data_IF_320114435578
#
_entry.id   IF_320114435578
#
_cell.length_a   1.000
_cell.length_b   1.000
_cell.length_c   1.000
_cell.angle_alpha   90.00
_cell.angle_beta   90.00
_cell.angle_gamma   90.00
#
_symmetry.space_group_name_H-M   'P 1'
#
loop_
_entity.id
_entity.type
_entity.pdbx_description
1 polymer ?
#
# COMPACT_ATOMS: atom_id res chain seq x y z
N UNK A 1 -6.41 9.10 -4.68
CA UNK A 1 -5.71 8.55 -5.52
C UNK A 1 -6.37 7.03 -6.14
N UNK A 2 -5.76 7.48 -7.44
CA UNK A 2 -6.04 6.03 -8.27
C UNK A 2 -4.99 5.60 -8.83
N UNK A 3 -4.98 4.85 -9.33
CA UNK A 3 -3.73 3.82 -10.13
C UNK A 3 -4.41 2.70 -11.18
N UNK A 4 -3.86 2.44 -12.14
CA UNK A 4 -4.97 1.65 -12.77
C UNK A 4 -4.09 0.95 -13.40
N UNK A 5 -3.96 -0.48 -13.47
CA UNK A 5 -3.17 -1.03 -14.24
C UNK A 5 -4.24 -1.97 -15.96
N UNK A 6 -3.59 -1.53 -16.82
CA UNK A 6 -4.37 -2.21 -18.11
C UNK A 6 -3.66 -3.19 -18.65
N UNK A 7 -4.57 -4.70 -18.64
CA UNK A 7 -3.68 -5.75 -19.27
C UNK A 7 -4.62 -6.83 -19.46
N UNK A 8 -4.28 -7.68 -20.36
CA UNK A 8 -5.14 -9.26 -20.69
C UNK A 8 -6.11 -9.78 -19.34
N UNK A 9 -7.10 -10.07 -19.76
CA UNK A 9 -8.07 -10.45 -18.82
C UNK A 9 -7.29 -11.84 -18.60
N UNK A 10 -6.70 -12.29 -19.62
CA UNK A 10 -6.26 -14.12 -19.57
C UNK A 10 -5.19 -14.03 -18.26
N UNK A 11 -4.44 -13.18 -18.20
CA UNK A 11 -3.23 -12.96 -17.91
C UNK A 11 -3.28 -12.35 -16.49
N UNK A 12 -4.38 -12.36 -16.00
CA UNK A 12 -4.54 -11.72 -14.12
C UNK A 12 -4.01 -12.83 -13.67
N UNK A 13 -2.54 -12.26 -12.89
CA UNK A 13 -2.19 -13.76 -11.83
C UNK A 13 -3.35 -13.62 -10.57
N UNK A 14 -2.46 -14.95 -10.42
CA UNK A 14 -3.65 -15.19 -8.58
C UNK A 14 -2.63 -14.20 -7.88
N UNK A 15 -3.31 -13.95 -6.51
CA UNK A 15 -2.62 -13.67 -5.12
C UNK A 15 -1.89 -14.30 -4.78
N UNK A 16 -1.77 -15.44 -5.00
CA UNK A 16 -0.58 -16.28 -4.32
C UNK A 16 0.90 -16.20 -5.36
N UNK A 17 0.67 -15.54 -6.87
CA UNK A 17 1.92 -15.52 -7.67
C UNK A 17 2.36 -14.50 -7.85
N UNK A 18 1.33 -13.33 -7.25
CA UNK A 18 1.82 -11.96 -7.20
C UNK A 18 2.82 -11.75 -5.61
N UNK A 19 1.96 -12.79 -4.58
CA UNK A 19 2.88 -12.90 -3.16
C UNK A 19 4.16 -13.47 -3.30
N UNK A 20 4.22 -14.28 -4.33
CA UNK A 20 5.40 -15.10 -4.94
C UNK A 20 6.58 -14.38 -4.99
N UNK A 21 6.09 -13.55 -6.40
CA UNK A 21 6.99 -12.73 -7.13
C UNK A 21 7.82 -11.08 -5.95
N UNK A 22 7.03 -10.94 -5.52
CA UNK A 22 7.22 -10.03 -4.48
C UNK A 22 8.11 -10.37 -3.15
N UNK A 23 7.65 -11.55 -2.77
CA UNK A 23 8.51 -12.24 -2.13
C UNK A 23 10.27 -12.60 -2.31
N UNK A 24 10.20 -12.92 -3.60
CA UNK A 24 11.48 -13.30 -4.43
C UNK A 24 12.49 -12.27 -4.62
N UNK A 25 12.11 -10.54 -4.54
CA UNK A 25 12.16 -9.54 -4.47
C UNK A 25 12.33 -8.76 -3.12
N UNK A 26 12.42 -9.77 -2.18
CA UNK A 26 13.50 -9.10 -0.88
C UNK A 26 12.10 -8.91 0.13
N UNK A 27 10.99 -8.34 -0.32
CA UNK A 27 9.82 -7.77 0.32
C UNK A 27 9.04 -8.53 1.34
N UNK A 28 9.14 -8.26 2.36
CA UNK A 28 8.00 -8.73 3.36
C UNK A 28 6.64 -8.56 3.29
N UNK A 29 5.64 -8.68 1.87
CA UNK A 29 4.78 -8.23 1.32
C UNK A 29 3.79 -9.79 1.23
N UNK A 30 2.73 -9.66 2.25
CA UNK A 30 1.62 -10.77 1.85
C UNK A 30 0.10 -10.06 1.75
N UNK A 31 -0.27 -11.14 1.02
CA UNK A 31 -1.74 -10.84 0.66
C UNK A 31 -2.75 -11.55 1.79
N UNK A 32 -3.52 -10.98 2.62
CA UNK A 32 -4.28 -11.52 3.06
C UNK A 32 -5.75 -12.07 3.12
N UNK A 33 -6.46 -12.01 1.60
CA UNK A 33 -7.17 -12.46 1.29
C UNK A 33 -6.73 -13.78 0.71
N UNK A 34 -7.57 -14.15 0.00
CA UNK A 34 -7.64 -15.84 -0.42
C UNK A 34 -6.47 -15.72 -1.82
N UNK A 35 -5.65 -16.89 -1.73
CA UNK A 35 -4.73 -16.67 -2.70
C UNK A 35 -4.64 -17.63 -3.72
N UNK A 36 -5.40 -17.99 -3.90
CA UNK A 36 -5.95 -18.61 -5.06
C UNK A 36 -7.00 -18.04 -6.16
N UNK A 37 -7.53 -16.91 -5.62
CA UNK A 37 -8.43 -16.23 -6.12
C UNK A 37 -7.14 -14.92 -6.90
N UNK A 38 -7.92 -14.37 -8.39
CA UNK A 38 -7.35 -13.28 -8.86
C UNK A 38 -7.58 -11.81 -8.11
N UNK A 39 -7.28 -11.01 -8.46
CA UNK A 39 -7.95 -9.09 -7.74
C UNK A 39 -9.42 -9.39 -8.56
N UNK A 40 -10.12 -9.16 -7.82
CA UNK A 40 -11.75 -8.54 -8.18
C UNK A 40 -12.14 -7.35 -7.47
N UNK A 41 -13.20 -7.06 -7.67
CA UNK A 41 -13.87 -5.86 -6.95
C UNK A 41 -14.43 -5.59 -5.66
N UNK A 42 -13.91 -6.62 -5.05
CA UNK A 42 -14.39 -7.06 -3.32
C UNK A 42 -13.06 -6.05 -2.99
N UNK A 43 -12.20 -5.29 -3.40
CA UNK A 43 -11.23 -4.94 -2.55
C UNK A 43 -9.91 -5.83 -2.20
N UNK A 44 -8.82 -5.18 -1.90
CA UNK A 44 -7.96 -6.31 -1.41
C UNK A 44 -6.94 -5.99 0.17
N UNK A 45 -6.51 -6.95 0.41
CA UNK A 45 -6.01 -7.11 2.27
C UNK A 45 -4.90 -7.12 1.68
N UNK A 46 -3.76 -6.29 2.47
CA UNK A 46 -2.07 -6.98 2.57
C UNK A 46 -1.89 -5.90 3.80
N UNK A 47 -0.59 -6.40 3.45
CA UNK A 47 0.68 -5.90 4.72
C UNK A 47 1.98 -6.12 4.06
N UNK A 48 2.20 -4.64 4.32
CA UNK A 48 4.15 -4.49 4.19
C UNK A 48 4.77 -4.21 5.26
N UNK A 49 5.96 -5.16 5.44
CA UNK A 49 6.94 -4.88 6.76
C UNK A 49 5.84 -5.23 7.55
N UNK A 50 5.15 -5.99 8.17
CA UNK A 50 4.07 -6.12 9.35
C UNK A 50 2.98 -5.02 9.27
N UNK A 51 2.94 -3.97 8.63
CA UNK A 51 1.82 -3.02 8.52
C UNK A 51 0.72 -3.54 7.50
N UNK A 52 -0.69 -3.96 7.99
CA UNK A 52 -1.88 -4.23 7.79
C UNK A 52 -2.72 -3.14 6.90
N UNK A 53 -2.93 -3.26 5.47
CA UNK A 53 -3.76 -2.55 4.61
C UNK A 53 -5.26 -2.82 4.22
N UNK A 54 -6.09 -1.72 3.34
CA UNK A 54 -6.73 -2.15 2.54
C UNK A 54 -7.12 -1.00 1.85
N UNK A 55 -7.07 -1.18 0.44
CA UNK A 55 -7.52 -0.50 -0.69
C UNK A 55 -8.61 -1.34 -1.65
N UNK A 56 -9.25 -0.39 -1.73
CA UNK A 56 -10.46 -0.47 -3.42
C UNK A 56 -10.29 -1.23 -4.80
N UNK A 57 -10.66 -2.38 -5.06
CA UNK A 57 -10.33 -2.45 -6.18
C UNK A 57 -11.65 -2.51 -7.45
N UNK A 58 -11.32 -2.61 -8.62
CA UNK A 58 -12.45 -2.10 -9.71
C UNK A 58 -11.76 -2.57 -10.77
N UNK A 59 -12.33 -4.08 -11.24
CA UNK A 59 -11.74 -4.38 -12.43
C UNK A 59 -12.87 -4.34 -13.58
N UNK A 60 -12.98 -3.83 -14.32
CA UNK A 60 -13.69 -3.78 -15.86
C UNK A 60 -13.06 -3.94 -17.08
N UNK A 61 -14.10 -4.06 -18.05
CA UNK A 61 -13.75 -4.46 -19.25
C UNK A 61 -13.06 -2.79 -19.98
N UNK A 62 -11.84 -2.88 -20.64
CA UNK A 62 -11.19 -1.35 -21.46
C UNK A 62 -12.13 -0.43 -21.86
N UNK A 63 -13.21 -1.04 -22.67
CA UNK A 63 -14.03 0.37 -23.15
C UNK A 63 -15.33 0.79 -22.00
N UNK A 64 -15.24 0.40 -21.03
CA UNK A 64 -16.33 0.95 -19.96
C UNK A 64 -15.17 2.06 -19.28
N UNK A 65 -13.96 2.07 -19.12
CA UNK A 65 -12.99 2.67 -18.64
C UNK A 65 -12.51 4.00 -19.67
N UNK A 66 -12.05 3.59 -20.89
CA UNK A 66 -12.02 4.31 -21.69
C UNK A 66 -12.76 5.64 -22.37
N UNK A 67 -13.46 5.16 -22.05
CA UNK A 67 -15.14 6.31 -22.32
C UNK A 67 -14.87 7.61 -21.59
N UNK A 68 -14.22 7.39 -20.82
CA UNK A 68 -14.26 8.66 -19.78
C UNK A 68 -12.94 9.34 -20.27
N UNK A 69 -13.50 10.86 -19.68
CA UNK A 69 -12.30 11.70 -20.51
C UNK A 69 -11.24 11.62 -19.91
N UNK A 70 -11.51 11.71 -18.74
CA UNK A 70 -10.35 11.46 -18.07
C UNK A 70 -9.18 10.38 -18.19
N UNK A 71 -9.38 9.53 -18.85
CA UNK A 71 -8.64 8.40 -19.41
C UNK A 71 -8.12 8.46 -20.83
N UNK A 72 -8.72 9.46 -21.59
CA UNK A 72 -8.35 10.08 -23.11
C UNK A 72 -6.94 9.32 -23.11
N UNK A 73 -6.21 9.77 -22.77
CA UNK A 73 -4.57 10.03 -22.58
C UNK A 73 -3.51 8.75 -22.62
N UNK A 74 -4.53 7.84 -22.07
CA UNK A 74 -3.73 6.72 -21.89
C UNK A 74 -4.26 6.08 -23.19
N UNK A 75 -5.26 6.10 -24.22
CA UNK A 75 -5.87 5.20 -25.49
C UNK A 75 -4.29 5.17 -26.38
N UNK A 76 -3.38 6.04 -26.79
CA UNK A 76 -2.40 5.82 -27.75
C UNK A 76 -1.70 4.59 -27.52
N UNK A 77 -1.55 4.51 -26.12
CA UNK A 77 -0.87 3.09 -25.42
C UNK A 77 -1.39 1.66 -25.14
N UNK A 78 -2.91 1.73 -25.37
CA UNK A 78 -3.70 0.75 -25.17
C UNK A 78 -3.35 -0.39 -26.71
N UNK A 79 -3.26 -1.66 -26.59
CA UNK A 79 -2.51 -1.91 -27.94
C UNK A 79 -3.70 -3.19 -27.89
N UNK A 80 -3.51 -4.20 -27.41
CA UNK A 80 -3.70 -5.70 -26.76
C UNK A 80 -4.45 -6.09 -25.37
N UNK A 81 -4.42 -4.88 -24.57
CA UNK A 81 -5.41 -4.85 -23.42
C UNK A 81 -6.82 -4.99 -23.52
N UNK A 82 -7.13 -5.37 -22.68
CA UNK A 82 -8.52 -5.79 -22.47
C UNK A 82 -9.66 -6.00 -21.48
N UNK A 83 -8.49 -5.56 -20.08
CA UNK A 83 -8.78 -4.99 -18.94
C UNK A 83 -8.45 -4.12 -18.02
N UNK A 84 -9.16 -3.52 -17.44
CA UNK A 84 -8.39 -2.21 -15.96
C UNK A 84 -8.75 -2.69 -15.16
N UNK A 85 -7.94 -2.56 -14.15
CA UNK A 85 -8.13 -2.73 -12.81
C UNK A 85 -7.41 -1.43 -12.25
N UNK A 86 -8.49 -0.77 -11.53
CA UNK A 86 -8.16 0.22 -10.88
C UNK A 86 -7.99 0.11 -9.32
N UNK A 87 -6.97 0.67 -8.30
CA UNK A 87 -6.97 0.33 -7.12
C UNK A 87 -7.27 2.27 -6.88
N UNK A 88 -8.03 2.08 -5.58
CA UNK A 88 -8.03 3.33 -4.85
C UNK A 88 -7.71 3.83 -3.46
N UNK A 89 -7.21 4.19 -3.42
CA UNK A 89 -7.17 4.61 -1.83
C UNK A 89 -6.45 5.96 -1.21
N UNK A 90 -7.17 5.95 -0.07
CA UNK A 90 -6.79 7.43 0.37
C UNK A 90 -5.60 7.97 1.08
N UNK A 91 -4.79 8.30 1.89
CA UNK A 91 -3.84 9.24 2.29
C UNK A 91 -2.51 7.84 3.08
N UNK A 92 -2.89 6.82 2.56
CA UNK A 92 -2.14 5.75 3.49
C UNK A 92 -1.16 5.15 2.32
N UNK A 93 -0.30 5.30 3.32
CA UNK A 93 1.09 4.96 2.62
C UNK A 93 1.27 3.64 2.36
N UNK A 94 0.52 2.57 3.12
CA UNK A 94 0.70 0.78 3.76
C UNK A 94 -0.12 0.55 2.39
N UNK A 95 -1.01 1.33 1.85
CA UNK A 95 -1.60 1.28 0.70
C UNK A 95 -0.99 1.45 -0.42
N UNK A 96 -0.35 2.83 -0.81
CA UNK A 96 0.70 2.81 -1.80
C UNK A 96 1.54 2.12 -1.62
N UNK A 97 2.11 1.80 -0.98
CA UNK A 97 3.37 0.47 -1.13
C UNK A 97 2.97 -0.50 -1.49
N UNK A 98 1.52 -1.12 -1.29
CA UNK A 98 0.84 -2.46 -1.46
C UNK A 98 0.97 -2.42 -3.23
N UNK A 99 0.29 -1.37 -3.02
CA UNK A 99 -0.69 -0.92 -4.87
C UNK A 99 0.77 -0.67 -5.75
N UNK A 100 2.23 0.21 -5.07
CA UNK A 100 2.99 0.38 -6.24
C UNK A 100 3.61 -1.04 -6.58
N UNK A 101 3.68 -2.27 -5.11
CA UNK A 101 4.23 -3.56 -4.98
C UNK A 101 3.39 -4.64 -6.12
N UNK A 102 2.17 -4.39 -6.38
CA UNK A 102 1.05 -4.97 -7.02
C UNK A 102 1.54 -4.72 -8.36
N UNK A 103 1.76 -3.56 -8.88
CA UNK A 103 1.58 -3.01 -10.07
C UNK A 103 3.10 -3.13 -10.51
N UNK A 104 3.95 -3.62 -9.99
CA UNK A 104 5.54 -4.28 -10.23
C UNK A 104 5.02 -5.58 -10.80
N UNK A 105 4.48 -6.46 -9.94
CA UNK A 105 4.03 -7.96 -9.76
C UNK A 105 3.15 -8.10 -11.48
N UNK A 106 1.99 -6.62 -11.50
CA UNK A 106 1.46 -7.16 -12.78
C UNK A 106 2.01 -6.77 -14.31
N UNK A 107 3.08 -5.43 -13.75
CA UNK A 107 4.06 -5.76 -15.63
C UNK A 107 4.78 -6.75 -15.55
N UNK A 108 5.11 -7.68 -14.68
CA UNK A 108 5.75 -9.06 -15.01
C UNK A 108 5.43 -9.96 -15.27
N UNK A 109 4.60 -10.13 -14.57
CA UNK A 109 3.89 -11.25 -14.96
C UNK A 109 2.80 -11.33 -15.87
N UNK A 110 2.30 -9.91 -16.41
CA UNK A 110 1.34 -10.20 -17.19
C UNK A 110 1.54 -8.93 -18.13
N UNK A 111 2.68 -8.29 -18.25
CA UNK A 111 2.98 -7.09 -18.90
C UNK A 111 2.32 -5.87 -19.07
N UNK A 112 1.64 -5.44 -18.00
CA UNK A 112 0.30 -4.61 -17.54
C UNK A 112 1.19 -3.23 -17.78
N UNK A 113 0.71 -2.27 -18.47
CA UNK A 113 0.42 -0.81 -18.30
C UNK A 113 0.20 -0.07 -17.29
N UNK A 114 1.04 0.59 -16.18
CA UNK A 114 0.09 0.90 -15.40
C UNK A 114 0.38 2.20 -14.98
N UNK A 115 -0.54 3.27 -14.84
CA UNK A 115 -0.70 5.16 -14.67
C UNK A 115 -1.30 4.83 -13.46
N UNK A 116 -0.77 6.25 -13.29
CA UNK A 116 -1.50 7.10 -11.67
C UNK A 116 -2.41 8.30 -13.03
N UNK A 117 -3.20 8.56 -12.13
CA UNK A 117 -4.69 9.10 -12.83
C UNK A 117 -4.66 10.66 -12.31
N UNK A 118 -4.18 10.72 -10.78
CA UNK A 118 -4.45 12.43 -10.46
C UNK A 118 -3.48 12.91 -11.62
N UNK A 119 -1.91 12.55 -11.36
CA UNK A 119 -0.56 13.36 -12.58
C UNK A 119 -0.48 13.23 -13.40
N UNK A 120 -1.88 12.32 -14.17
CA UNK A 120 -1.30 11.72 -15.60
C UNK A 120 -0.35 11.29 -16.02
N UNK A 121 0.44 10.15 -14.97
CA UNK A 121 1.74 9.79 -14.92
C UNK A 121 2.04 8.48 -15.79
N UNK A 122 2.45 8.05 -16.58
CA UNK A 122 2.79 6.33 -16.61
C UNK A 122 3.82 6.43 -16.31
N UNK A 123 3.60 4.93 -15.28
CA UNK A 123 4.84 4.57 -14.75
C UNK A 123 5.61 3.38 -15.38
N UNK A 124 6.84 3.45 -14.83
CA UNK A 124 7.41 2.23 -15.15
C UNK A 124 8.02 1.64 -14.43
N UNK A 125 8.67 0.53 -14.37
CA UNK A 125 8.82 -1.08 -13.03
C UNK A 125 9.96 -0.01 -12.45
N UNK A 126 10.70 1.05 -13.08
CA UNK A 126 12.13 1.63 -12.28
C UNK A 126 11.25 2.66 -11.43
N UNK A 127 10.73 3.52 -11.69
CA UNK A 127 9.60 4.60 -11.30
C UNK A 127 8.68 4.15 -9.78
N UNK A 128 7.95 2.25 -10.00
CA UNK A 128 7.36 2.49 -8.86
C UNK A 128 8.46 1.66 -7.93
N UNK A 129 9.57 1.28 -8.15
CA UNK A 129 10.56 1.05 -7.34
C UNK A 129 11.44 1.85 -6.84
N UNK A 130 11.25 3.19 -7.16
CA UNK A 130 11.90 4.38 -6.93
C UNK A 130 11.14 5.14 -5.76
N UNK A 131 9.81 5.03 -6.06
CA UNK A 131 8.68 5.56 -4.80
C UNK A 131 8.47 4.19 -3.33
N UNK A 132 8.60 3.11 -3.67
CA UNK A 132 8.37 2.42 -2.68
C UNK A 132 9.59 2.78 -1.16
N UNK A 133 10.57 3.09 -1.36
CA UNK A 133 11.37 2.99 -0.38
C UNK A 133 10.72 4.48 0.02
N UNK A 134 10.28 5.84 -0.36
CA UNK A 134 9.50 6.67 -0.10
C UNK A 134 8.10 6.48 1.02
N UNK A 135 7.56 5.58 0.59
CA UNK A 135 6.32 5.01 1.46
C UNK A 135 7.01 4.12 2.46
N UNK A 136 8.07 3.29 2.63
CA UNK A 136 8.54 2.56 3.69
C UNK A 136 9.25 3.65 4.53
N UNK A 137 9.67 4.72 4.48
CA UNK A 137 10.30 5.78 4.98
C UNK A 137 8.81 6.42 5.84
N UNK A 138 7.78 6.74 5.34
CA UNK A 138 6.44 7.12 5.52
C UNK A 138 6.12 6.19 7.15
N UNK A 139 5.82 5.12 6.46
CA UNK A 139 5.64 3.86 7.38
C UNK A 139 6.37 3.75 8.47
N UNK A 140 7.67 4.05 8.92
CA UNK A 140 8.23 3.93 10.04
C UNK A 140 8.03 5.51 10.87
N UNK A 141 7.70 6.32 10.29
CA UNK A 141 7.64 6.87 11.03
C UNK A 141 6.58 7.12 11.76
N UNK A 142 7.12 7.24 13.77
CA UNK A 142 5.35 7.74 14.69
C UNK A 142 5.03 8.36 14.34
N UNK A 143 3.65 7.81 14.71
CA UNK A 143 2.46 8.71 14.24
C UNK A 143 2.15 9.55 15.84
N UNK A 144 1.45 10.65 15.58
CA UNK A 144 1.32 12.16 16.44
C UNK A 144 1.17 11.07 17.59
N UNK A 145 0.02 10.11 17.32
CA UNK A 145 -1.01 9.47 18.51
C UNK A 145 0.22 8.79 19.52
N UNK A 146 0.91 8.01 19.05
CA UNK A 146 1.85 6.90 19.25
C UNK A 146 3.09 8.44 19.85
N UNK A 147 3.35 9.24 19.64
CA UNK A 147 4.34 10.34 20.34
C UNK A 147 3.58 10.93 21.80
N UNK A 148 2.63 11.23 21.39
CA UNK A 148 1.58 11.25 22.91
C UNK A 148 1.44 10.85 23.32
N UNK A 149 1.01 9.55 23.59
CA UNK A 149 0.87 8.16 24.68
C UNK A 149 2.13 8.00 24.89
N UNK A 150 3.47 8.32 23.82
CA UNK A 150 4.81 7.72 24.89
C UNK A 150 5.11 9.36 25.66
N UNK A 151 5.06 9.86 25.47
CA UNK A 151 4.39 11.23 26.41
C UNK A 151 3.82 11.03 27.55
N UNK A 152 3.08 10.71 27.34
CA UNK A 152 1.79 10.45 28.65
C UNK A 152 2.32 9.23 29.72
N UNK A 153 2.76 8.30 29.20
CA UNK A 153 3.31 7.35 29.80
C UNK A 153 4.91 8.08 30.33
N UNK A 154 5.01 8.31 29.84
CA UNK A 154 6.52 8.90 30.77
C UNK A 154 5.99 9.85 31.80
N UNK A 155 5.67 11.02 31.41
CA UNK A 155 5.34 11.94 32.49
C UNK A 155 4.58 10.99 33.59
N UNK A 156 3.54 9.96 33.05
CA UNK A 156 3.35 9.32 34.39
C UNK A 156 3.71 8.57 35.35
N UNK A 157 5.04 7.55 34.61
CA UNK A 157 6.06 7.30 34.98
C UNK A 157 6.76 8.12 36.04
N UNK A 158 7.50 9.27 35.40
CA UNK A 158 8.01 10.56 36.20
C UNK A 158 7.67 10.77 37.46
N UNK A 159 6.33 10.83 36.98
CA UNK A 159 5.27 11.43 38.35
C UNK A 159 4.97 10.73 39.71
N UNK A 160 4.97 9.27 39.24
CA UNK A 160 4.84 8.17 40.39
C UNK A 160 6.76 8.03 40.89
N UNK A 161 7.42 7.84 39.86
CA UNK A 161 8.87 7.75 40.50
C UNK A 161 9.20 8.69 41.63
N UNK A 162 8.93 10.21 41.64
CA UNK A 162 8.79 11.39 41.63
C UNK A 162 8.23 11.33 43.38
N UNK A 163 6.85 10.63 43.44
CA UNK A 163 5.96 10.57 44.85
C UNK A 163 6.50 9.26 45.53
N UNK A 164 6.88 7.88 44.67
CA UNK A 164 8.09 6.92 45.38
C UNK A 164 9.35 7.84 46.21
N UNK A 165 10.08 8.19 46.01
CA UNK A 165 11.07 9.65 45.79
C UNK A 165 10.80 10.15 47.34
N UNK A 166 9.70 10.94 47.44
CA UNK A 166 9.97 11.85 48.35
C UNK A 166 9.20 10.98 49.50
N UNK A 167 8.43 9.82 49.43
CA UNK A 167 7.52 8.96 50.47
C UNK A 167 8.85 8.56 51.20
N UNK A 168 10.04 8.15 50.61
CA UNK A 168 10.96 7.07 51.13
C UNK A 168 11.93 7.80 51.92
N UNK A 169 12.36 9.35 51.47
CA UNK A 169 12.96 10.46 51.94
C UNK A 169 12.08 11.05 53.11
N UNK A 170 10.65 11.05 53.46
CA UNK A 170 9.93 11.77 54.72
C UNK A 170 10.09 10.40 55.89
N UNK A 171 10.18 9.21 54.93
CA UNK A 171 9.99 8.19 56.19
C UNK A 171 12.19 8.14 56.91
N UNK A 172 13.12 8.82 56.29
CA UNK A 172 14.59 8.43 56.53
C UNK A 172 14.76 9.76 57.67
N UNK A 173 14.03 10.90 57.57
CA UNK A 173 14.00 11.83 58.80
C UNK A 173 12.99 11.63 59.82
N UNK A 174 13.01 10.62 60.32
CA UNK A 174 11.49 10.12 61.58
C UNK A 174 12.45 9.84 62.76
#
# INVERSE_FOLDING_TARGET
MTQIAFLRKVDIPTNKQIQEILQKMGYDFKILSELDKTIDQNGLECSINGHPTYFETYVAPIEATITDSDVVWVKPDITNQDTAISFVWGADFAAGACIGLISIALTELSNAFVYYMDDQIKYTKEMLLADIPQFLVELNKPSKIDMDERITESNQRSMLAKKTFWNKLKNVFK
#
